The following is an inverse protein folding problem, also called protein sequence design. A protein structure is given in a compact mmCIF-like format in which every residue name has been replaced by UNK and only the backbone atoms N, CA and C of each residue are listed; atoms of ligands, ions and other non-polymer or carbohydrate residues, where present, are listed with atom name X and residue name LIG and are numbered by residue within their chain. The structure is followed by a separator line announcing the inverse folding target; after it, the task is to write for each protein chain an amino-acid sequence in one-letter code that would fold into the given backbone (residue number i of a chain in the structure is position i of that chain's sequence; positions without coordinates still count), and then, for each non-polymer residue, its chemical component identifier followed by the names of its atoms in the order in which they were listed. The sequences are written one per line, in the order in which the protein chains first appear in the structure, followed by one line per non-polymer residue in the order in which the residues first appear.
data_IF_665204271559
#
_entry.id   IF_665204271559
#
_cell.length_a   1.000
_cell.length_b   1.000
_cell.length_c   1.000
_cell.angle_alpha   90.00
_cell.angle_beta   90.00
_cell.angle_gamma   90.00
#
_symmetry.space_group_name_H-M   'P 1'
#
loop_
_entity.id
_entity.type
_entity.pdbx_description
1 polymer ?
#
# COMPACT_ATOMS: atom_id res chain seq x y z
N UNK A 1 13.33 -1.15 62.78
CA UNK A 1 13.65 -2.39 63.10
C UNK A 1 14.04 -3.27 62.57
N UNK A 2 15.33 -3.21 62.61
CA UNK A 2 16.75 -4.48 62.75
C UNK A 2 17.05 -4.92 61.71
N UNK A 3 18.37 -4.53 61.14
CA UNK A 3 19.65 -4.89 61.77
C UNK A 3 19.97 -6.15 61.47
N UNK A 4 21.37 -6.39 60.58
CA UNK A 4 22.09 -7.29 61.24
C UNK A 4 23.04 -7.61 60.12
N UNK A 5 23.99 -6.78 59.37
CA UNK A 5 25.62 -7.16 60.28
C UNK A 5 26.54 -8.23 59.64
N UNK A 6 27.31 -7.62 58.82
CA UNK A 6 28.87 -8.21 58.62
C UNK A 6 29.35 -9.95 58.70
N UNK A 7 30.04 -10.14 58.07
CA UNK A 7 31.09 -10.67 58.18
C UNK A 7 32.57 -10.69 57.22
N UNK A 8 33.21 -10.61 57.21
CA UNK A 8 34.98 -10.18 56.57
C UNK A 8 35.46 -11.95 56.47
N UNK A 9 35.83 -12.94 55.61
CA UNK A 9 37.33 -13.11 56.21
C UNK A 9 38.15 -12.94 54.78
N UNK A 10 39.46 -12.46 54.96
CA UNK A 10 39.90 -12.24 54.04
C UNK A 10 40.98 -13.44 53.85
N UNK A 11 41.14 -14.47 53.16
CA UNK A 11 43.00 -14.99 53.18
C UNK A 11 43.17 -15.36 51.93
N UNK A 12 44.51 -14.76 51.76
CA UNK A 12 45.65 -14.37 50.93
C UNK A 12 46.36 -16.00 51.00
N UNK A 13 47.08 -16.66 49.69
CA UNK A 13 48.18 -16.88 49.52
C UNK A 13 48.86 -17.41 48.24
N UNK A 14 49.85 -16.85 48.09
CA UNK A 14 50.41 -16.90 46.83
C UNK A 14 51.23 -18.11 46.92
N UNK A 15 51.04 -19.25 45.63
CA UNK A 15 52.21 -19.50 45.55
C UNK A 15 52.83 -19.72 43.84
N UNK A 16 53.73 -19.30 43.54
CA UNK A 16 55.04 -19.31 42.66
C UNK A 16 55.57 -20.34 41.49
N UNK A 17 55.35 -20.11 40.47
CA UNK A 17 56.74 -21.03 39.69
C UNK A 17 56.08 -22.35 38.83
N UNK A 18 56.24 -21.60 37.72
CA UNK A 18 57.56 -22.62 36.97
C UNK A 18 57.23 -22.25 35.23
N UNK A 19 57.83 -21.57 34.81
CA UNK A 19 58.33 -22.18 33.30
C UNK A 19 59.01 -23.60 32.97
N UNK A 20 57.88 -24.17 31.91
CA UNK A 20 58.84 -24.86 30.70
C UNK A 20 57.83 -24.49 29.45
N UNK A 21 58.31 -24.38 28.55
CA UNK A 21 59.36 -24.71 27.00
C UNK A 21 58.17 -25.11 26.32
N UNK A 22 58.02 -24.84 25.35
CA UNK A 22 58.62 -24.94 24.32
C UNK A 22 57.95 -26.05 23.54
N UNK A 23 56.91 -26.18 22.50
CA UNK A 23 56.53 -27.02 21.72
C UNK A 23 55.71 -26.62 20.53
N UNK A 24 56.20 -25.84 19.69
CA UNK A 24 56.04 -25.80 18.19
C UNK A 24 55.36 -27.13 18.01
N UNK A 25 54.00 -27.36 18.02
CA UNK A 25 53.63 -27.41 16.59
C UNK A 25 52.23 -27.12 15.66
N UNK A 26 52.50 -26.87 14.33
CA UNK A 26 51.81 -26.29 13.29
C UNK A 26 50.52 -27.26 13.63
N UNK A 27 49.48 -26.81 13.88
CA UNK A 27 48.12 -27.19 13.39
C UNK A 27 47.58 -26.35 12.32
N UNK A 28 47.57 -27.20 11.33
CA UNK A 28 46.89 -26.95 10.03
C UNK A 28 45.48 -26.00 10.35
N UNK A 29 45.39 -24.84 9.53
CA UNK A 29 44.40 -24.41 9.37
C UNK A 29 43.39 -24.76 8.59
N UNK A 30 42.50 -25.50 9.02
CA UNK A 30 41.25 -26.04 8.68
C UNK A 30 40.45 -24.82 8.19
N UNK A 31 40.37 -24.46 6.87
CA UNK A 31 39.32 -23.80 6.31
C UNK A 31 38.38 -23.80 6.49
N UNK A 32 37.94 -23.41 7.47
CA UNK A 32 36.33 -22.71 7.50
C UNK A 32 35.96 -21.67 5.83
N UNK A 33 35.46 -22.58 5.61
CA UNK A 33 34.38 -22.21 4.28
C UNK A 33 33.59 -22.28 4.85
N UNK A 34 33.62 -20.53 5.44
CA UNK A 34 32.39 -20.59 5.31
C UNK A 34 31.25 -20.13 4.23
N UNK A 35 30.41 -21.46 4.20
CA UNK A 35 29.13 -21.50 3.09
C UNK A 35 28.77 -20.16 3.12
N UNK A 36 29.59 -19.31 2.59
CA UNK A 36 28.34 -18.04 1.91
C UNK A 36 27.87 -17.86 0.99
N UNK A 37 26.42 -18.66 0.99
CA UNK A 37 25.47 -19.37 0.22
C UNK A 37 24.39 -19.78 0.50
N UNK A 38 23.51 -18.17 1.11
CA UNK A 38 22.32 -18.42 1.83
C UNK A 38 22.03 -16.85 1.24
N UNK A 39 21.88 -16.60 -0.07
CA UNK A 39 21.23 -15.23 -0.39
C UNK A 39 20.12 -14.99 0.07
N UNK A 40 19.96 -13.94 0.98
CA UNK A 40 19.25 -13.36 2.11
C UNK A 40 17.78 -14.08 2.04
N UNK A 41 16.56 -14.96 1.34
CA UNK A 41 15.57 -15.58 0.75
C UNK A 41 14.30 -14.09 0.82
N UNK A 42 14.67 -13.12 1.10
CA UNK A 42 13.65 -12.57 1.32
C UNK A 42 14.48 -10.81 0.99
N UNK A 43 14.76 -10.39 -0.10
CA UNK A 43 14.67 -9.13 -0.45
C UNK A 43 13.84 -8.41 -0.10
N UNK A 44 13.86 -7.20 -0.26
CA UNK A 44 12.92 -6.02 0.03
C UNK A 44 12.22 -6.46 -1.56
N UNK A 45 12.87 -6.28 -2.37
CA UNK A 45 12.24 -6.07 -3.80
C UNK A 45 11.73 -7.57 -3.93
N UNK A 46 12.02 -8.54 -3.23
CA UNK A 46 11.06 -9.86 -3.62
C UNK A 46 9.75 -9.95 -2.89
N UNK A 47 9.99 -9.38 -1.61
CA UNK A 47 8.93 -9.32 -0.96
C UNK A 47 7.74 -8.78 -1.74
N UNK A 48 8.14 -7.28 -2.22
CA UNK A 48 7.34 -6.47 -3.05
C UNK A 48 6.33 -6.89 -4.16
N UNK A 49 7.44 -7.77 -4.90
CA UNK A 49 7.25 -8.71 -6.04
C UNK A 49 5.94 -9.22 -5.58
N UNK A 50 6.46 -9.97 -4.83
CA UNK A 50 5.02 -10.96 -4.22
C UNK A 50 3.78 -10.05 -4.12
N UNK A 51 4.17 -9.22 -3.17
CA UNK A 51 2.97 -8.34 -2.74
C UNK A 51 2.01 -7.97 -4.30
N UNK A 52 2.91 -7.38 -4.81
CA UNK A 52 2.13 -7.04 -6.32
C UNK A 52 1.15 -8.15 -6.99
N UNK A 53 1.82 -9.41 -6.90
CA UNK A 53 1.53 -10.81 -7.45
C UNK A 53 0.24 -10.63 -6.63
N UNK A 54 0.26 -10.93 -5.73
CA UNK A 54 -0.94 -11.05 -4.87
C UNK A 54 -2.38 -10.45 -4.65
N UNK A 55 -1.83 -9.14 -4.66
CA UNK A 55 -2.98 -7.90 -4.89
C UNK A 55 -3.29 -8.19 -6.49
N UNK A 56 -2.61 -8.50 -7.57
CA UNK A 56 -3.29 -8.42 -9.09
C UNK A 56 -4.02 -9.80 -8.68
N UNK A 57 -3.85 -10.73 -7.91
CA UNK A 57 -4.39 -12.17 -8.10
C UNK A 57 -5.83 -11.74 -7.72
N UNK A 58 -6.02 -11.18 -6.03
CA UNK A 58 -7.24 -10.48 -5.57
C UNK A 58 -8.28 -9.96 -6.43
N UNK A 59 -7.30 -8.66 -7.05
CA UNK A 59 -8.29 -7.74 -8.08
C UNK A 59 -9.10 -8.81 -9.12
N UNK A 60 -8.57 -9.63 -9.51
CA UNK A 60 -8.88 -10.74 -10.88
C UNK A 60 -9.73 -11.63 -10.24
N UNK A 61 -9.99 -12.09 -9.16
CA UNK A 61 -10.40 -12.75 -8.06
C UNK A 61 -12.24 -12.59 -8.15
N UNK A 62 -11.93 -10.72 -7.56
CA UNK A 62 -12.39 -10.19 -7.15
C UNK A 62 -14.33 -9.61 -8.24
N UNK A 63 -13.36 -9.56 -9.67
CA UNK A 63 -13.71 -9.23 -10.96
C UNK A 63 -14.52 -10.57 -11.59
N UNK A 64 -13.71 -11.31 -11.55
CA UNK A 64 -14.44 -13.04 -12.15
C UNK A 64 -15.79 -13.74 -11.28
N UNK A 65 -15.66 -13.46 -9.40
CA UNK A 65 -16.56 -13.81 -8.63
C UNK A 65 -17.67 -12.62 -8.60
N UNK A 66 -17.88 -11.52 -9.23
CA UNK A 66 -18.84 -10.92 -9.52
C UNK A 66 -19.07 -10.95 -10.73
N UNK A 67 -18.65 -11.45 -11.76
CA UNK A 67 -19.17 -11.45 -13.61
C UNK A 67 -18.80 -9.97 -14.24
N UNK A 68 -17.78 -9.14 -13.34
CA UNK A 68 -17.47 -7.90 -14.00
C UNK A 68 -16.64 -7.94 -15.21
N UNK A 69 -16.98 -7.02 -15.68
CA UNK A 69 -16.95 -6.82 -17.31
C UNK A 69 -15.74 -5.30 -17.39
N UNK A 70 -14.64 -5.81 -16.80
CA UNK A 70 -13.79 -4.28 -16.42
C UNK A 70 -12.73 -4.18 -17.46
N UNK A 71 -12.59 -2.58 -17.48
CA UNK A 71 -11.36 -2.83 -18.68
C UNK A 71 -9.79 -2.08 -17.98
N UNK A 72 -9.12 -2.41 -18.28
CA UNK A 72 -8.19 -1.75 -17.53
C UNK A 72 -6.98 -0.98 -18.24
N UNK A 73 -6.56 0.25 -17.61
CA UNK A 73 -5.71 1.53 -18.76
C UNK A 73 -4.44 1.49 -18.39
N UNK A 74 -3.78 1.91 -18.61
CA UNK A 74 -2.61 1.97 -18.78
C UNK A 74 -1.87 2.73 -17.53
N UNK A 75 -2.44 3.54 -17.15
CA UNK A 75 -2.12 3.56 -15.02
C UNK A 75 -2.11 2.04 -14.20
N UNK A 76 -3.08 1.72 -14.86
CA UNK A 76 -3.04 0.19 -14.25
C UNK A 76 -4.47 0.32 -13.41
N UNK A 77 -5.20 1.20 -13.34
CA UNK A 77 -6.42 1.35 -12.66
C UNK A 77 -7.32 0.04 -13.99
N UNK A 78 -8.42 -0.80 -13.11
CA UNK A 78 -9.81 -1.43 -13.37
C UNK A 78 -11.07 -0.76 -13.30
N UNK A 79 -11.80 -0.67 -14.38
CA UNK A 79 -12.87 0.49 -14.74
C UNK A 79 -13.84 -0.52 -15.20
N UNK A 80 -14.78 0.06 -14.81
CA UNK A 80 -15.98 -0.54 -16.07
C UNK A 80 -17.21 1.22 -15.32
N UNK A 81 -17.50 1.65 -17.04
CA UNK A 81 -18.49 2.71 -16.84
C UNK A 81 -19.67 2.51 -17.31
N UNK A 82 -20.75 3.01 -16.57
CA UNK A 82 -22.58 3.23 -17.22
C UNK A 82 -21.97 4.74 -17.56
N UNK A 83 -22.31 4.75 -19.26
CA UNK A 83 -22.35 6.14 -19.87
C UNK A 83 -23.77 6.60 -19.47
N UNK A 84 -24.31 7.76 -19.07
CA UNK A 84 -25.47 8.28 -18.99
C UNK A 84 -25.75 8.50 -20.53
N UNK A 85 -26.95 7.78 -21.07
CA UNK A 85 -27.57 7.85 -22.26
C UNK A 85 -27.87 9.26 -22.47
N UNK A 86 -28.71 9.56 -21.63
CA UNK A 86 -29.39 11.21 -21.90
C UNK A 86 -28.76 12.44 -22.25
N UNK A 87 -27.05 12.27 -22.08
CA UNK A 87 -26.21 13.30 -22.36
C UNK A 87 -25.63 13.27 -24.21
N UNK A 88 -26.18 14.26 -24.69
CA UNK A 88 -25.53 14.48 -25.79
C UNK A 88 -24.24 15.08 -25.93
N UNK A 89 -23.37 14.40 -26.53
CA UNK A 89 -22.02 15.09 -26.35
C UNK A 89 -21.27 14.94 -25.01
N UNK A 90 -21.05 13.78 -24.36
CA UNK A 90 -20.70 13.69 -22.93
C UNK A 90 -19.32 14.17 -22.70
N UNK A 91 -18.92 15.30 -22.30
CA UNK A 91 -17.97 15.99 -21.95
C UNK A 91 -16.67 15.17 -20.73
N UNK A 92 -15.44 14.88 -20.75
CA UNK A 92 -14.84 14.26 -19.52
C UNK A 92 -14.49 15.46 -18.95
N UNK A 93 -14.41 14.99 -17.65
CA UNK A 93 -12.71 16.13 -16.82
C UNK A 93 -11.85 15.58 -17.36
N UNK A 94 -11.42 17.05 -16.99
CA UNK A 94 -9.82 17.47 -17.61
C UNK A 94 -9.21 17.90 -16.33
N UNK A 95 -7.66 17.94 -16.23
CA UNK A 95 -7.08 18.66 -15.34
C UNK A 95 -7.34 20.08 -15.14
N UNK A 96 -7.71 20.21 -13.55
CA UNK A 96 -8.20 22.12 -13.35
C UNK A 96 -9.36 21.75 -13.00
N UNK A 97 -10.20 20.98 -13.96
CA UNK A 97 -11.61 21.41 -13.38
C UNK A 97 -12.16 20.84 -12.31
N UNK A 98 -12.91 21.17 -11.83
CA UNK A 98 -13.59 21.09 -10.22
C UNK A 98 -14.81 20.20 -10.84
N UNK A 99 -15.00 19.16 -10.21
CA UNK A 99 -15.78 18.08 -10.34
C UNK A 99 -16.41 17.89 -8.89
N UNK A 100 -17.43 17.93 -9.09
CA UNK A 100 -18.68 16.94 -7.94
C UNK A 100 -19.37 15.58 -8.17
N UNK A 101 -18.92 15.21 -7.19
CA UNK A 101 -19.24 13.50 -7.54
C UNK A 101 -19.60 12.73 -6.19
N UNK A 102 -20.76 12.10 -6.05
CA UNK A 102 -20.93 10.93 -5.07
C UNK A 102 -19.99 10.17 -5.29
N UNK A 103 -19.45 9.27 -4.04
CA UNK A 103 -18.22 7.84 -4.00
C UNK A 103 -18.66 7.00 -2.85
N UNK A 104 -18.75 6.09 -3.25
CA UNK A 104 -18.36 4.84 -2.24
C UNK A 104 -16.34 3.98 -1.99
N UNK A 105 -16.52 4.03 -1.34
CA UNK A 105 -15.21 3.19 -0.80
C UNK A 105 -15.60 1.71 -0.23
N UNK A 106 -14.70 0.92 -0.56
CA UNK A 106 -15.07 -0.23 -0.24
C UNK A 106 -13.43 -1.24 -0.70
N UNK A 107 -13.34 -2.00 0.28
CA UNK A 107 -12.75 -3.39 0.31
C UNK A 107 -12.80 -4.49 -0.69
N UNK A 108 -11.66 -5.16 -1.25
CA UNK A 108 -12.51 -6.31 -1.99
C UNK A 108 -13.21 -7.16 -1.12
N UNK A 109 -13.04 -7.21 -0.21
CA UNK A 109 -14.31 -8.05 0.45
C UNK A 109 -15.87 -7.66 0.85
N UNK A 110 -15.84 -6.39 0.05
CA UNK A 110 -16.93 -5.75 0.27
C UNK A 110 -17.32 -5.24 1.14
N UNK A 111 -16.71 -4.91 2.59
CA UNK A 111 -16.19 -4.11 3.46
C UNK A 111 -16.94 -2.40 3.08
N UNK A 112 -17.37 -1.62 3.44
CA UNK A 112 -17.74 -0.34 2.97
C UNK A 112 -16.67 0.23 4.04
N UNK A 113 -15.66 1.49 3.74
CA UNK A 113 -15.03 2.31 4.54
C UNK A 113 -15.63 3.85 4.74
N UNK A 114 -15.88 4.26 3.52
CA UNK A 114 -15.88 5.39 3.34
C UNK A 114 -17.08 5.85 2.22
N UNK A 115 -17.99 6.91 2.24
CA UNK A 115 -19.02 7.04 1.26
C UNK A 115 -18.95 8.72 1.45
N UNK A 116 -19.68 9.58 0.56
CA UNK A 116 -20.48 10.67 0.46
C UNK A 116 -21.76 10.54 1.10
N UNK A 117 -22.33 11.48 1.70
CA UNK A 117 -23.81 11.47 2.15
C UNK A 117 -25.04 12.04 0.46
N UNK A 118 -26.10 11.02 0.65
CA UNK A 118 -27.05 11.21 -0.63
C UNK A 118 -26.99 12.78 -0.96
N UNK A 119 -26.89 13.54 -0.40
CA UNK A 119 -27.19 15.14 -0.68
C UNK A 119 -26.17 16.11 -0.54
N UNK A 120 -24.98 15.60 -0.18
CA UNK A 120 -23.78 16.12 -0.30
C UNK A 120 -22.65 15.74 -0.78
N UNK A 121 -22.46 16.02 -2.31
CA UNK A 121 -21.40 15.22 -3.22
C UNK A 121 -20.03 15.89 -2.66
N UNK A 122 -18.92 15.27 -2.81
CA UNK A 122 -17.74 15.63 -2.81
C UNK A 122 -17.02 16.31 -3.77
N UNK A 123 -16.48 17.50 -3.61
CA UNK A 123 -15.74 18.14 -4.34
C UNK A 123 -14.46 17.82 -4.84
N UNK A 124 -13.76 18.12 -5.70
CA UNK A 124 -12.34 17.80 -5.95
C UNK A 124 -11.92 18.26 -7.07
N UNK A 125 -10.92 19.27 -7.41
CA UNK A 125 -10.25 19.84 -8.46
C UNK A 125 -9.22 18.66 -8.88
N UNK A 126 -9.58 18.56 -10.00
CA UNK A 126 -8.77 17.23 -10.65
C UNK A 126 -7.27 17.76 -11.24
N UNK A 127 -5.83 17.13 -10.71
CA UNK A 127 -4.79 16.82 -10.54
C UNK A 127 -3.97 17.87 -9.72
N UNK A 128 -5.01 18.93 -9.32
CA UNK A 128 -4.52 20.18 -8.23
C UNK A 128 -4.84 20.23 -6.63
N UNK A 129 -5.61 19.26 -6.61
CA UNK A 129 -5.93 18.86 -4.61
C UNK A 129 -5.01 17.65 -4.67
N UNK A 130 -5.25 17.49 -3.15
CA UNK A 130 -4.15 16.46 -2.60
C UNK A 130 -5.19 15.55 -2.46
N UNK A 131 -5.53 14.14 -3.45
CA UNK A 131 -6.53 13.12 -3.34
C UNK A 131 -5.41 11.89 -3.86
N UNK A 132 -5.65 10.88 -4.16
CA UNK A 132 -5.62 9.16 -4.88
C UNK A 132 -5.03 9.27 -6.19
N UNK A 133 -4.01 9.36 -6.71
CA UNK A 133 -3.82 9.78 -7.90
C UNK A 133 -4.48 8.75 -8.81
N UNK A 134 -5.25 7.38 -8.63
CA UNK A 134 -6.22 6.96 -9.13
C UNK A 134 -7.06 7.58 -9.03
N UNK A 135 -8.03 8.52 -8.13
CA UNK A 135 -9.25 8.83 -7.92
C UNK A 135 -9.15 9.97 -9.46
N UNK A 136 -8.26 10.70 -9.33
CA UNK A 136 -7.91 11.44 -10.18
C UNK A 136 -7.92 11.02 -11.50
N UNK A 137 -7.86 9.76 -11.77
CA UNK A 137 -7.48 9.01 -12.93
C UNK A 137 -8.43 8.76 -13.51
N UNK A 138 -9.23 8.43 -12.36
CA UNK A 138 -11.27 7.79 -12.59
C UNK A 138 -11.67 8.75 -12.73
N UNK A 139 -11.89 9.75 -12.72
CA UNK A 139 -12.79 11.23 -12.96
C UNK A 139 -12.76 11.41 -14.10
N UNK A 140 -11.45 11.84 -14.40
CA UNK A 140 -11.13 12.07 -16.19
C UNK A 140 -11.27 10.97 -17.57
N UNK A 141 -11.33 10.00 -16.85
CA UNK A 141 -12.50 8.90 -17.08
C UNK A 141 -13.96 9.06 -17.86
N UNK A 142 -14.53 10.07 -17.13
CA UNK A 142 -16.21 10.16 -16.47
C UNK A 142 -16.28 11.60 -17.31
N UNK A 143 -17.95 11.79 -17.66
CA UNK A 143 -18.82 12.69 -17.99
C UNK A 143 -19.67 13.01 -16.77
N UNK A 144 -20.86 13.81 -17.13
CA UNK A 144 -21.62 14.01 -16.44
C UNK A 144 -22.60 13.27 -16.34
N UNK A 145 -23.30 12.74 -15.09
CA UNK A 145 -24.43 11.54 -15.12
C UNK A 145 -23.49 10.20 -15.15
N UNK A 146 -22.36 10.27 -15.39
CA UNK A 146 -21.80 8.71 -15.42
C UNK A 146 -21.53 8.07 -14.14
N UNK A 147 -21.95 6.87 -14.11
CA UNK A 147 -21.63 5.58 -13.12
C UNK A 147 -20.36 5.10 -13.09
N UNK A 148 -19.70 4.56 -12.19
CA UNK A 148 -18.12 3.78 -12.87
C UNK A 148 -18.12 3.38 -11.60
N UNK A 149 -17.80 2.05 -11.39
CA UNK A 149 -17.09 0.95 -10.42
C UNK A 149 -15.85 0.85 -11.04
N UNK A 150 -14.55 1.42 -10.39
CA UNK A 150 -13.12 1.29 -10.26
C UNK A 150 -12.29 0.24 -9.16
N UNK A 151 -11.66 0.02 -9.60
CA UNK A 151 -10.53 -0.51 -8.99
C UNK A 151 -9.02 0.03 -9.19
N UNK A 152 -8.88 0.52 -7.67
CA UNK A 152 -6.97 1.01 -7.68
C UNK A 152 -6.50 0.14 -6.68
N UNK A 153 -5.77 -0.31 -7.51
CA UNK A 153 -4.07 -0.97 -6.93
C UNK A 153 -4.08 0.04 -5.89
N UNK A 154 -3.44 -0.73 -4.95
CA UNK A 154 -3.08 0.18 -3.86
C UNK A 154 -2.01 1.20 -3.49
N UNK A 155 -0.98 0.76 -5.18
CA UNK A 155 -0.13 1.70 -5.41
C UNK A 155 -0.77 3.25 -5.85
N UNK A 156 -1.90 3.18 -6.70
CA UNK A 156 -2.71 4.01 -7.36
C UNK A 156 -3.72 4.87 -6.36
N UNK A 157 -3.77 4.28 -5.38
CA UNK A 157 -4.53 4.18 -3.71
C UNK A 157 -3.95 5.10 -2.91
N UNK A 158 -3.90 4.70 -1.77
CA UNK A 158 -3.25 4.56 -0.39
C UNK A 158 -1.55 4.34 -0.35
N UNK A 159 -1.33 3.63 -0.83
CA UNK A 159 -0.05 2.98 -1.30
C UNK A 159 0.60 2.02 0.30
N UNK A 160 1.53 2.79 0.50
CA UNK A 160 2.53 1.41 1.87
C UNK A 160 2.15 1.84 2.92
N UNK A 161 1.51 3.32 3.02
CA UNK A 161 0.83 3.47 4.33
C UNK A 161 -0.45 3.42 4.51
N UNK A 162 -1.49 2.79 3.68
CA UNK A 162 -2.68 3.03 4.02
C UNK A 162 -2.96 4.68 4.55
N UNK A 163 -4.21 5.17 4.82
CA UNK A 163 -4.79 6.49 4.88
C UNK A 163 -4.23 6.49 6.55
N UNK A 164 -3.96 5.41 7.41
CA UNK A 164 -3.49 5.64 9.20
C UNK A 164 -4.94 5.52 9.74
N UNK A 165 -6.20 4.72 9.03
CA UNK A 165 -7.13 5.44 10.13
C UNK A 165 -7.89 3.96 9.34
N UNK A 166 -9.08 3.51 8.26
CA UNK A 166 -9.99 2.51 7.89
C UNK A 166 -8.95 1.70 6.39
N UNK A 167 -8.15 2.30 6.03
CA UNK A 167 -7.63 2.16 4.59
C UNK A 167 -6.05 1.15 5.53
N UNK A 168 -6.04 -0.27 5.29
CA UNK A 168 -4.87 -0.42 5.59
C UNK A 168 -3.58 -0.42 4.56
N UNK A 169 -2.57 -0.51 4.93
CA UNK A 169 -1.16 -0.48 3.69
C UNK A 169 -1.49 -1.21 2.71
N UNK A 170 -0.70 -1.22 1.71
CA UNK A 170 -1.07 -1.86 0.69
C UNK A 170 -2.28 -2.21 0.11
N UNK A 171 -2.95 -1.80 0.32
CA UNK A 171 -4.59 -2.34 0.08
C UNK A 171 -5.15 -1.98 -1.00
N UNK A 172 -5.50 -2.24 -2.30
CA UNK A 172 -6.94 -2.34 -3.16
C UNK A 172 -7.98 -1.88 -2.76
N UNK A 173 -8.63 -0.65 -3.56
CA UNK A 173 -9.52 -0.19 -3.04
C UNK A 173 -10.63 -0.30 -4.43
N UNK A 174 -12.34 -0.76 -4.10
CA UNK A 174 -13.06 -0.19 -5.22
C UNK A 174 -13.99 0.71 -4.83
N UNK A 175 -13.62 1.66 -5.90
CA UNK A 175 -14.73 2.95 -5.83
C UNK A 175 -15.71 2.89 -6.91
N UNK A 176 -16.74 3.37 -6.05
CA UNK A 176 -18.26 3.39 -6.80
C UNK A 176 -18.46 4.64 -6.74
N UNK A 177 -18.35 5.60 -8.19
CA UNK A 177 -18.28 7.01 -8.87
C UNK A 177 -19.87 7.51 -9.08
N UNK A 178 -20.03 8.28 -9.42
CA UNK A 178 -20.97 8.89 -9.60
C UNK A 178 -20.85 10.49 -9.86
N UNK A 179 -20.66 10.96 -11.19
CA UNK A 179 -20.39 12.32 -11.63
C UNK A 179 -22.13 13.43 -11.50
N UNK A 180 -21.59 14.33 -10.47
CA UNK A 180 -22.83 15.17 -10.59
C UNK A 180 -22.60 16.59 -11.26
N UNK A 181 -21.48 17.08 -11.28
CA UNK A 181 -21.32 18.55 -12.23
C UNK A 181 -19.54 17.88 -12.52
N UNK A 182 -19.67 18.58 -13.52
CA UNK A 182 -17.94 19.88 -13.98
C UNK A 182 -18.09 20.42 -14.39
N UNK A 183 -17.37 21.68 -13.48
CA UNK A 183 -16.93 22.87 -13.46
C UNK A 183 -15.38 22.92 -14.27
N UNK A 184 -15.48 23.65 -15.35
CA UNK A 184 -14.76 23.91 -16.62
C UNK A 184 -13.59 25.20 -15.85
N UNK A 185 -12.49 24.81 -15.84
CA UNK A 185 -11.56 25.86 -15.56
C UNK A 185 -11.62 26.81 -16.78
N UNK A 186 -11.83 27.78 -16.51
CA UNK A 186 -12.11 29.17 -17.48
C UNK A 186 -10.43 29.66 -17.30
N UNK A 187 -9.75 29.23 -18.37
CA UNK A 187 -8.70 30.31 -18.47
C UNK A 187 -8.92 31.72 -18.75
N UNK A 188 -8.46 32.25 -18.09
CA UNK A 188 -8.32 33.97 -18.60
C UNK A 188 -7.98 34.63 -19.91
#
# INVERSE_FOLDING_TARGET
VSKFKTLFFVLSLIFIGACQDFGSKSQQNEDIKLKQNTKPKNSTIEVHREFLKREQQSIQNYIADRDLSMQRNGTGIYYQIEADSDVDNPIKAQSGDDVSYHYKISLLNGSELYSSAENEPALLRVDKEDAEIGLHDALKLMSVGDKGLFILPSHRAFGVSGDQNKIPPFTALVYDLEIVEIQKLQNP
#
